data_IF_551377315188
#
_entry.id   IF_551377315188
#
_cell.length_a   1.000
_cell.length_b   1.000
_cell.length_c   1.000
_cell.angle_alpha   90.00
_cell.angle_beta   90.00
_cell.angle_gamma   90.00
#
_symmetry.space_group_name_H-M   'P 1'
#
loop_
_entity.id
_entity.type
_entity.pdbx_description
1 polymer ?
#
# COMPACT_ATOMS: atom_id res chain seq x y z
N UNK A 1 1.61 47.56 -40.49
CA UNK A 1 0.84 46.20 -39.35
C UNK A 1 -0.35 46.11 -39.81
N UNK A 2 -0.33 44.78 -40.54
CA UNK A 2 -1.53 44.37 -41.05
C UNK A 2 -2.23 43.03 -40.37
N UNK A 3 -3.46 43.28 -39.90
CA UNK A 3 -3.72 42.46 -39.02
C UNK A 3 -4.36 41.10 -40.53
N UNK A 4 -4.00 39.82 -40.26
CA UNK A 4 -4.79 38.82 -40.81
C UNK A 4 -4.16 37.57 -39.82
N UNK A 5 -3.97 37.31 -38.58
CA UNK A 5 -3.53 35.71 -38.09
C UNK A 5 -4.99 34.94 -38.90
N UNK A 6 -5.34 34.73 -40.19
CA UNK A 6 -6.26 33.90 -40.47
C UNK A 6 -5.95 32.66 -40.36
N UNK A 7 -6.67 32.46 -38.81
CA UNK A 7 -6.23 30.97 -38.51
C UNK A 7 -7.07 30.10 -39.22
N UNK A 8 -7.59 30.13 -40.09
CA UNK A 8 -8.16 29.35 -40.93
C UNK A 8 -7.48 29.60 -42.66
N UNK A 9 -6.92 28.76 -43.30
CA UNK A 9 -5.98 29.53 -44.70
C UNK A 9 -6.45 28.03 -45.48
N UNK A 10 -6.29 29.08 -46.97
CA UNK A 10 -6.03 27.81 -48.39
C UNK A 10 -7.26 27.26 -48.86
N UNK A 11 -8.48 27.76 -48.39
CA UNK A 11 -10.07 26.94 -49.16
C UNK A 11 -9.78 26.90 -50.09
N UNK A 12 -9.49 25.38 -50.58
CA UNK A 12 -9.62 24.71 -51.96
C UNK A 12 -11.06 23.89 -51.80
N UNK A 13 -12.06 23.90 -53.35
CA UNK A 13 -12.79 23.16 -53.57
C UNK A 13 -11.81 22.27 -54.90
N UNK A 14 -12.14 21.24 -54.70
CA UNK A 14 -11.43 20.08 -55.84
C UNK A 14 -12.84 19.02 -56.33
N UNK A 15 -12.54 19.41 -57.73
CA UNK A 15 -14.09 18.55 -58.44
C UNK A 15 -13.55 17.67 -58.88
N UNK A 16 -14.33 16.46 -59.26
CA UNK A 16 -14.01 15.66 -60.11
C UNK A 16 -13.83 15.58 -61.41
N UNK A 17 -12.83 15.09 -62.05
CA UNK A 17 -12.79 15.60 -63.55
C UNK A 17 -14.11 14.55 -64.09
N UNK A 18 -14.33 13.53 -63.81
CA UNK A 18 -16.13 13.22 -64.26
C UNK A 18 -17.10 13.42 -63.66
N UNK A 19 -17.23 14.64 -63.29
CA UNK A 19 -18.38 15.60 -63.16
C UNK A 19 -18.96 16.71 -64.08
N UNK A 20 -20.40 16.62 -64.56
CA UNK A 20 -21.18 16.86 -65.38
C UNK A 20 -21.01 18.04 -65.32
N UNK A 21 -21.02 18.64 -66.47
CA UNK A 21 -21.51 20.63 -66.02
C UNK A 21 -21.86 20.76 -65.08
N UNK A 22 -23.43 20.42 -65.77
CA UNK A 22 -24.72 20.64 -64.10
C UNK A 22 -23.99 20.84 -63.00
N UNK A 23 -23.74 19.09 -63.05
CA UNK A 23 -23.09 18.93 -61.18
C UNK A 23 -21.99 19.72 -60.95
N UNK A 24 -20.85 20.25 -61.67
CA UNK A 24 -19.76 21.55 -61.52
C UNK A 24 -20.64 22.63 -60.84
N UNK A 25 -21.69 23.03 -61.52
CA UNK A 25 -22.78 24.32 -61.49
C UNK A 25 -22.99 24.16 -59.69
N UNK A 26 -23.77 22.81 -59.57
CA UNK A 26 -24.22 22.62 -58.18
C UNK A 26 -23.10 22.79 -57.19
N UNK A 27 -22.31 21.85 -57.13
CA UNK A 27 -21.22 21.79 -56.51
C UNK A 27 -20.43 22.78 -56.33
N UNK A 28 -20.31 23.84 -57.27
CA UNK A 28 -20.00 25.36 -56.72
C UNK A 28 -21.13 26.34 -55.75
N UNK A 29 -22.04 26.47 -56.47
CA UNK A 29 -22.99 27.15 -55.79
C UNK A 29 -23.23 26.35 -54.26
N UNK A 30 -23.46 25.19 -54.13
CA UNK A 30 -23.12 24.10 -52.68
C UNK A 30 -21.79 24.87 -52.16
N UNK A 31 -20.92 24.77 -52.26
CA UNK A 31 -20.01 25.20 -52.14
C UNK A 31 -19.23 26.30 -51.51
N UNK A 32 -20.14 27.65 -51.95
CA UNK A 32 -20.14 28.87 -52.26
C UNK A 32 -20.06 29.36 -50.90
N UNK A 33 -18.55 30.05 -50.46
CA UNK A 33 -18.77 30.27 -49.10
C UNK A 33 -18.15 32.38 -48.89
N UNK A 34 -18.70 32.64 -47.67
CA UNK A 34 -18.09 34.24 -47.39
C UNK A 34 -17.60 33.89 -46.71
N UNK A 35 -16.25 34.35 -46.29
CA UNK A 35 -15.06 33.77 -45.29
C UNK A 35 -15.23 32.55 -44.85
N UNK A 36 -15.97 31.63 -43.79
CA UNK A 36 -16.35 30.70 -43.29
C UNK A 36 -17.55 30.25 -43.03
N UNK A 37 -18.77 31.14 -43.66
CA UNK A 37 -20.20 31.08 -43.51
C UNK A 37 -20.74 30.89 -44.95
N UNK A 38 -21.51 29.63 -45.38
CA UNK A 38 -21.78 29.28 -46.28
C UNK A 38 -23.17 30.47 -46.96
N UNK A 39 -22.97 30.66 -48.18
CA UNK A 39 -23.76 31.25 -48.87
C UNK A 39 -24.88 31.10 -49.05
N UNK A 40 -24.88 29.66 -49.61
CA UNK A 40 -26.16 28.89 -49.89
C UNK A 40 -26.50 27.46 -48.83
N UNK A 41 -27.63 27.21 -48.17
CA UNK A 41 -28.33 26.39 -47.65
C UNK A 41 -28.21 24.82 -48.48
N UNK A 42 -27.94 23.71 -48.19
CA UNK A 42 -28.50 22.52 -49.04
C UNK A 42 -30.08 22.84 -49.45
N UNK A 43 -30.89 23.42 -48.49
CA UNK A 43 -32.26 23.48 -49.14
C UNK A 43 -32.71 24.26 -50.12
N UNK A 44 -31.96 25.52 -50.43
CA UNK A 44 -32.24 26.17 -51.05
C UNK A 44 -31.30 25.74 -52.52
N UNK A 45 -30.48 24.70 -52.35
CA UNK A 45 -29.96 24.06 -53.44
C UNK A 45 -30.50 22.93 -54.59
N UNK A 46 -30.97 22.71 -53.30
CA UNK A 46 -32.15 21.31 -53.91
C UNK A 46 -33.33 21.92 -54.65
N UNK A 47 -33.88 22.96 -54.11
CA UNK A 47 -35.15 24.32 -54.54
C UNK A 47 -34.44 24.33 -56.13
N UNK A 48 -33.32 24.88 -56.53
CA UNK A 48 -32.94 25.91 -57.68
C UNK A 48 -32.77 24.31 -58.84
N UNK A 49 -32.13 23.38 -58.16
CA UNK A 49 -31.97 22.69 -58.85
C UNK A 49 -33.00 21.20 -59.58
N UNK A 50 -33.95 21.58 -58.76
CA UNK A 50 -35.01 20.28 -58.02
C UNK A 50 -34.26 18.66 -58.22
N UNK A 51 -33.70 19.11 -56.83
CA UNK A 51 -32.64 17.69 -57.12
C UNK A 51 -33.39 17.60 -55.32
N UNK A 52 -33.16 15.83 -55.00
CA UNK A 52 -33.62 15.52 -54.17
C UNK A 52 -32.36 15.42 -52.73
N UNK A 53 -32.70 15.05 -51.77
CA UNK A 53 -31.43 15.09 -50.72
C UNK A 53 -30.53 13.95 -51.29
N UNK A 54 -31.44 13.12 -51.55
CA UNK A 54 -30.35 11.94 -51.92
C UNK A 54 -29.14 11.91 -52.47
N UNK A 55 -29.81 12.74 -53.73
CA UNK A 55 -28.78 13.15 -54.90
C UNK A 55 -27.76 14.20 -54.59
N UNK A 56 -28.60 15.30 -53.71
CA UNK A 56 -27.36 16.18 -53.89
C UNK A 56 -26.50 15.79 -52.74
N UNK A 57 -26.58 14.65 -51.99
CA UNK A 57 -25.76 13.94 -50.68
C UNK A 57 -24.46 12.98 -51.27
N UNK A 58 -25.09 12.52 -52.40
CA UNK A 58 -24.46 11.20 -53.57
C UNK A 58 -23.41 12.04 -54.64
N UNK A 59 -23.93 13.44 -55.25
CA UNK A 59 -22.84 14.38 -55.90
C UNK A 59 -21.82 14.91 -55.56
N UNK A 60 -22.44 15.52 -53.85
CA UNK A 60 -21.44 16.19 -53.16
C UNK A 60 -20.45 14.98 -52.21
N UNK A 61 -20.66 14.25 -51.92
CA UNK A 61 -19.86 12.65 -51.65
C UNK A 61 -18.96 12.37 -52.75
N UNK A 62 -19.26 12.25 -53.88
CA UNK A 62 -18.69 11.78 -54.72
C UNK A 62 -17.61 12.75 -55.86
N UNK A 63 -18.00 13.53 -55.97
CA UNK A 63 -17.48 14.22 -57.05
C UNK A 63 -17.16 15.62 -55.94
N UNK A 64 -16.65 16.01 -54.99
CA UNK A 64 -16.30 16.95 -54.68
C UNK A 64 -15.86 16.95 -53.06
N UNK A 65 -14.44 18.05 -52.82
CA UNK A 65 -13.69 18.24 -51.62
C UNK A 65 -13.20 19.05 -51.29
N UNK A 66 -13.82 19.66 -50.30
CA UNK A 66 -13.26 20.97 -49.86
C UNK A 66 -12.33 20.53 -48.78
N UNK A 67 -11.36 21.41 -49.32
CA UNK A 67 -9.64 21.03 -48.29
C UNK A 67 -9.40 22.47 -47.59
N UNK A 68 -8.96 22.31 -47.03
CA UNK A 68 -8.27 23.75 -46.03
C UNK A 68 -7.41 23.66 -44.66
N UNK A 69 -6.98 24.59 -44.21
CA UNK A 69 -6.02 24.29 -42.94
C UNK A 69 -6.30 25.12 -41.77
N UNK A 70 -6.07 24.51 -40.62
CA UNK A 70 -6.08 25.11 -39.83
C UNK A 70 -5.39 25.24 -38.89
N UNK A 71 -4.43 26.31 -37.99
CA UNK A 71 -3.61 26.82 -37.06
C UNK A 71 -4.21 26.53 -35.65
N UNK A 72 -3.09 25.59 -35.78
CA UNK A 72 -2.57 24.86 -33.92
C UNK A 72 -1.29 25.57 -32.93
N UNK A 73 -2.22 26.14 -32.53
CA UNK A 73 -1.38 27.49 -31.61
C UNK A 73 -0.18 26.81 -30.59
N UNK A 74 -0.53 25.09 -30.50
CA UNK A 74 0.28 24.65 -29.93
C UNK A 74 1.66 24.12 -30.56
N UNK A 75 1.78 23.71 -31.96
CA UNK A 75 2.86 23.38 -32.63
C UNK A 75 3.18 24.64 -33.72
N UNK A 76 2.48 25.47 -34.04
CA UNK A 76 2.39 26.98 -34.62
C UNK A 76 2.19 26.46 -35.90
N UNK A 77 1.85 24.93 -36.54
CA UNK A 77 1.85 24.64 -37.80
C UNK A 77 0.29 24.33 -37.90
N UNK A 78 0.16 24.15 -39.55
CA UNK A 78 -1.30 24.32 -39.95
C UNK A 78 -1.23 23.09 -40.84
N UNK A 79 -2.68 22.30 -39.39
CA UNK A 79 -3.34 21.02 -39.86
C UNK A 79 -4.35 20.83 -40.75
N UNK A 80 -3.69 20.45 -42.18
CA UNK A 80 -5.09 20.22 -43.39
C UNK A 80 -6.28 18.64 -43.16
N UNK A 81 -6.95 19.87 -43.12
CA UNK A 81 -8.56 18.86 -43.35
C UNK A 81 -9.06 19.29 -44.70
N UNK A 82 -10.33 18.03 -44.31
CA UNK A 82 -11.08 17.86 -46.14
C UNK A 82 -12.44 17.83 -45.31
N UNK A 83 -13.21 17.98 -46.25
CA UNK A 83 -14.43 17.61 -45.54
C UNK A 83 -15.80 17.82 -47.14
N UNK A 84 -16.01 16.42 -46.97
CA UNK A 84 -16.87 16.20 -47.92
C UNK A 84 -18.79 16.56 -47.82
N UNK A 85 -19.15 17.38 -47.49
CA UNK A 85 -20.16 18.22 -46.92
C UNK A 85 -20.14 19.36 -46.24
N UNK A 86 -21.51 20.31 -45.97
CA UNK A 86 -21.48 21.80 -45.36
C UNK A 86 -21.18 21.14 -43.88
N UNK A 87 -22.18 19.92 -43.44
CA UNK A 87 -22.29 19.69 -41.60
C UNK A 87 -20.72 19.19 -41.56
N UNK A 88 -20.19 18.28 -42.53
CA UNK A 88 -18.48 17.74 -41.88
C UNK A 88 -17.72 18.96 -41.92
N UNK A 89 -17.63 20.12 -42.62
CA UNK A 89 -17.08 21.17 -42.77
C UNK A 89 -17.06 22.19 -41.17
N UNK A 90 -18.88 22.82 -41.45
CA UNK A 90 -19.26 23.27 -39.69
C UNK A 90 -18.80 22.56 -38.78
N UNK A 91 -18.80 21.26 -38.25
CA UNK A 91 -18.77 20.54 -37.26
C UNK A 91 -16.67 20.74 -36.62
N UNK A 92 -16.31 20.91 -38.07
CA UNK A 92 -14.71 20.89 -37.80
C UNK A 92 -14.25 22.73 -37.69
N UNK A 93 -14.90 23.59 -38.05
CA UNK A 93 -14.90 25.05 -37.79
C UNK A 93 -15.28 25.68 -36.21
N UNK A 94 -16.66 24.66 -35.95
CA UNK A 94 -17.40 24.76 -34.18
C UNK A 94 -15.93 24.41 -33.52
N UNK A 95 -16.03 22.99 -33.86
CA UNK A 95 -14.68 22.68 -32.83
C UNK A 95 -13.34 23.71 -32.88
N UNK A 96 -12.81 23.92 -33.89
CA UNK A 96 -11.64 24.94 -33.87
C UNK A 96 -12.50 25.73 -32.90
N UNK A 97 -13.56 26.81 -33.55
CA UNK A 97 -13.86 28.09 -32.09
C UNK A 97 -14.48 28.01 -30.70
N UNK A 98 -14.61 26.43 -30.86
CA UNK A 98 -15.21 25.91 -29.33
C UNK A 98 -14.38 26.58 -28.17
N UNK A 99 -15.23 27.71 -27.41
CA UNK A 99 -15.09 28.37 -25.96
C UNK A 99 -14.49 27.11 -25.11
N UNK A 100 -14.96 26.26 -24.71
CA UNK A 100 -14.89 24.88 -24.04
C UNK A 100 -13.15 24.43 -24.38
N UNK A 101 -12.51 24.98 -25.07
CA UNK A 101 -10.95 24.05 -25.29
C UNK A 101 -10.40 25.71 -25.30
N UNK A 102 -8.74 25.95 -24.66
CA UNK A 102 -8.16 27.00 -24.61
C UNK A 102 -7.42 27.76 -25.92
N UNK A 103 -7.45 26.68 -26.54
CA UNK A 103 -7.25 26.68 -27.83
C UNK A 103 -7.22 25.56 -28.91
N UNK A 104 -7.23 25.51 -30.06
CA UNK A 104 -7.57 24.45 -31.44
C UNK A 104 -6.04 23.52 -31.14
N UNK A 105 -6.44 22.15 -30.85
CA UNK A 105 -4.67 20.86 -31.34
C UNK A 105 -5.14 20.73 -32.32
N UNK A 106 -3.90 20.37 -33.05
CA UNK A 106 -3.91 19.22 -34.16
C UNK A 106 -4.03 18.00 -33.70
N UNK A 107 -3.87 16.78 -34.60
CA UNK A 107 -3.74 15.72 -34.66
C UNK A 107 -2.74 15.37 -34.08
N UNK A 108 -1.56 15.86 -34.60
CA UNK A 108 0.23 15.78 -34.36
C UNK A 108 0.53 15.70 -32.59
N UNK A 109 -0.18 17.29 -32.24
CA UNK A 109 -0.20 17.83 -30.87
C UNK A 109 -1.24 16.53 -30.03
N UNK A 110 -2.39 16.06 -30.20
CA UNK A 110 -3.27 15.25 -29.58
C UNK A 110 -2.36 13.89 -29.69
N UNK A 111 -1.73 13.30 -30.78
CA UNK A 111 -0.85 12.07 -30.27
C UNK A 111 0.24 11.96 -29.45
N UNK A 112 1.35 12.97 -30.21
CA UNK A 112 2.14 13.07 -28.79
C UNK A 112 2.15 13.60 -27.56
N UNK A 113 0.60 14.61 -27.04
CA UNK A 113 0.19 14.75 -25.76
C UNK A 113 -0.10 12.79 -25.35
N UNK A 114 -0.54 11.92 -25.76
CA UNK A 114 -1.24 10.78 -25.75
C UNK A 114 -0.07 10.08 -25.16
N UNK A 115 1.14 10.08 -26.59
CA UNK A 115 2.35 8.83 -26.56
C UNK A 115 3.11 9.75 -24.60
N UNK A 116 3.08 10.83 -24.43
CA UNK A 116 4.04 11.70 -23.38
C UNK A 116 2.63 10.93 -22.22
N UNK A 117 1.95 11.14 -22.58
CA UNK A 117 0.76 10.61 -21.25
C UNK A 117 1.74 8.99 -20.99
N UNK A 118 1.30 7.82 -22.08
CA UNK A 118 1.61 6.47 -22.02
C UNK A 118 2.82 6.35 -21.41
N UNK A 119 4.16 7.36 -21.76
CA UNK A 119 5.42 7.28 -21.48
C UNK A 119 5.79 7.69 -20.01
N UNK A 120 4.75 8.33 -19.82
CA UNK A 120 4.86 9.12 -18.23
C UNK A 120 4.75 7.78 -17.11
N UNK A 121 3.11 7.16 -17.43
CA UNK A 121 2.53 5.93 -16.69
C UNK A 121 3.28 4.49 -17.10
N UNK A 122 4.20 4.64 -17.89
CA UNK A 122 5.05 3.81 -17.90
C UNK A 122 6.36 3.74 -16.81
N UNK A 123 6.96 4.74 -17.24
CA UNK A 123 8.26 5.36 -16.00
C UNK A 123 8.03 5.33 -14.79
N UNK A 124 6.26 6.02 -14.26
CA UNK A 124 5.78 5.82 -13.04
C UNK A 124 5.66 3.58 -12.48
N UNK A 125 4.99 3.05 -12.94
CA UNK A 125 5.29 1.64 -13.39
C UNK A 125 6.49 1.61 -13.30
N UNK A 126 7.70 1.80 -13.42
CA UNK A 126 9.19 0.87 -14.10
C UNK A 126 9.79 1.89 -12.28
N UNK A 127 9.53 2.77 -12.20
CA UNK A 127 9.73 3.16 -10.76
C UNK A 127 9.43 2.35 -9.40
N UNK A 128 8.12 2.54 -9.62
CA UNK A 128 7.07 1.52 -8.32
C UNK A 128 7.88 0.09 -8.36
N UNK A 129 8.06 -0.32 -9.87
CA UNK A 129 8.94 -2.21 -9.71
C UNK A 129 9.83 -1.67 -9.21
N UNK A 130 10.94 -0.64 -9.90
CA UNK A 130 12.08 -0.67 -8.87
C UNK A 130 12.12 -0.90 -7.09
N UNK A 131 11.53 0.15 -6.96
CA UNK A 131 11.48 0.42 -5.82
C UNK A 131 10.71 -0.96 -4.69
N UNK A 132 10.06 -2.02 -5.03
CA UNK A 132 9.82 -3.24 -4.57
C UNK A 132 10.52 -4.15 -4.58
N UNK A 133 11.63 -4.02 -5.76
CA UNK A 133 12.59 -4.81 -6.52
C UNK A 133 13.87 -4.85 -5.06
N UNK A 134 14.29 -3.42 -5.02
CA UNK A 134 14.95 -2.87 -3.96
C UNK A 134 14.93 -3.44 -2.22
N UNK A 135 13.10 -3.07 -2.00
CA UNK A 135 13.41 -3.66 -1.08
C UNK A 135 12.92 -5.01 -0.91
N UNK A 136 12.67 -5.80 -1.85
CA UNK A 136 13.01 -7.37 -1.40
C UNK A 136 14.49 -7.56 -1.91
N UNK A 137 15.64 -6.88 -2.23
CA UNK A 137 16.86 -7.42 -2.37
C UNK A 137 17.45 -6.84 -1.03
N UNK A 138 16.53 -5.54 -0.09
CA UNK A 138 17.04 -5.47 1.21
C UNK A 138 16.40 -6.35 2.02
N UNK A 139 15.41 -7.06 1.90
CA UNK A 139 15.04 -8.39 2.73
C UNK A 139 14.01 -6.89 3.86
N UNK A 140 13.18 -5.93 3.09
CA UNK A 140 13.08 -5.03 4.27
C UNK A 140 11.82 -5.88 5.00
N UNK A 141 11.04 -6.93 4.92
CA UNK A 141 10.52 -7.46 5.98
C UNK A 141 10.95 -8.12 7.27
N UNK A 142 12.41 -8.34 7.23
CA UNK A 142 13.06 -7.71 8.52
C UNK A 142 12.72 -6.81 9.77
N UNK A 143 12.07 -5.66 9.35
CA UNK A 143 11.79 -4.77 9.96
C UNK A 143 10.19 -4.64 10.27
N UNK A 144 9.25 -5.43 9.96
CA UNK A 144 7.76 -5.99 10.47
C UNK A 144 8.17 -6.91 11.24
N UNK A 145 7.24 -6.31 12.35
CA UNK A 145 6.87 -7.53 13.76
C UNK A 145 6.53 -9.00 12.89
N UNK A 146 6.37 -9.54 13.89
CA UNK A 146 5.73 -11.20 13.51
C UNK A 146 4.19 -11.07 13.17
N UNK A 147 3.34 -10.04 13.68
CA UNK A 147 2.35 -10.26 13.14
C UNK A 147 2.15 -9.85 11.77
N UNK A 148 3.28 -9.10 11.26
CA UNK A 148 3.01 -7.75 10.24
C UNK A 148 3.59 -9.11 9.05
N UNK A 149 4.22 -9.89 9.54
CA UNK A 149 5.27 -10.79 8.59
C UNK A 149 4.15 -12.07 8.31
N UNK A 150 3.34 -12.44 9.32
CA UNK A 150 2.10 -13.18 9.47
C UNK A 150 1.17 -12.47 7.91
N UNK A 151 0.50 -11.09 8.31
CA UNK A 151 0.22 -10.57 7.63
C UNK A 151 0.59 -10.65 6.27
N UNK A 152 1.49 -10.33 5.92
CA UNK A 152 2.56 -10.70 4.56
C UNK A 152 2.20 -11.88 3.79
N UNK A 153 2.77 -12.58 4.87
CA UNK A 153 2.48 -14.56 4.29
C UNK A 153 1.61 -14.40 3.94
N UNK A 154 0.45 -13.86 4.51
CA UNK A 154 -1.01 -14.36 4.07
C UNK A 154 -1.59 -13.71 2.71
N UNK A 155 -0.90 -11.87 2.41
CA UNK A 155 -0.76 -11.54 0.89
C UNK A 155 -0.48 -12.27 0.06
N UNK A 156 0.40 -13.05 -0.02
CA UNK A 156 1.50 -13.41 -0.91
C UNK A 156 -0.02 -14.93 -0.90
N UNK A 157 -0.51 -15.57 -0.33
CA UNK A 157 -1.03 -16.53 -0.49
C UNK A 157 -2.86 -16.33 -1.03
N UNK A 158 -3.55 -15.51 -0.32
CA UNK A 158 -5.15 -15.34 -0.67
C UNK A 158 -4.88 -13.93 -1.38
N UNK A 159 -6.18 -13.65 -1.98
CA UNK A 159 -6.91 -11.92 -2.31
C UNK A 159 -7.28 -10.74 -1.09
N UNK A 160 -7.51 -10.04 -1.33
CA UNK A 160 -8.04 -9.32 -0.18
C UNK A 160 -9.00 -9.22 0.57
N UNK A 161 -10.16 -10.08 -0.24
CA UNK A 161 -11.46 -10.62 0.45
C UNK A 161 -11.44 -11.46 1.49
N UNK A 162 -10.70 -12.54 0.97
CA UNK A 162 -10.24 -13.67 1.49
C UNK A 162 -9.72 -13.16 2.95
N UNK A 163 -8.25 -12.21 3.10
CA UNK A 163 -7.52 -11.98 3.86
C UNK A 163 -8.30 -11.31 4.69
N UNK A 164 -8.79 -10.37 4.13
CA UNK A 164 -10.25 -9.80 5.46
C UNK A 164 -11.23 -10.06 6.23
N UNK A 165 -11.69 -11.20 5.64
CA UNK A 165 -12.34 -12.33 6.27
C UNK A 165 -11.77 -12.89 6.90
N UNK A 166 -10.77 -13.66 6.58
CA UNK A 166 -9.39 -14.29 7.68
C UNK A 166 -9.10 -14.16 8.89
N UNK A 167 -8.57 -12.24 8.90
CA UNK A 167 -8.52 -11.44 9.93
C UNK A 167 -9.63 -11.26 10.80
N UNK A 168 -10.80 -11.13 9.55
CA UNK A 168 -11.63 -10.66 10.22
C UNK A 168 -12.47 -11.41 11.56
N UNK A 169 -12.83 -12.13 11.32
CA UNK A 169 -12.63 -13.75 12.44
C UNK A 169 -11.62 -13.72 13.28
N UNK A 170 -10.54 -13.37 12.84
CA UNK A 170 -9.23 -13.88 14.25
C UNK A 170 -9.21 -12.69 15.07
N UNK A 171 -9.28 -11.51 14.47
CA UNK A 171 -9.19 -10.25 15.42
C UNK A 171 -10.25 -9.72 15.80
N UNK A 172 -11.68 -10.25 15.19
CA UNK A 172 -12.95 -9.30 15.44
C UNK A 172 -12.79 -7.69 15.35
N UNK A 173 -14.13 -7.28 14.98
CA UNK A 173 -14.73 -6.22 14.47
C UNK A 173 -13.55 -4.80 15.09
N UNK A 174 -13.93 -4.83 16.38
CA UNK A 174 -13.36 -4.37 17.70
C UNK A 174 -11.43 -3.55 17.21
N UNK A 175 -11.05 -4.77 16.80
CA UNK A 175 -9.54 -5.05 16.28
C UNK A 175 -9.28 -5.19 14.56
N UNK A 176 -9.83 -5.03 13.95
CA UNK A 176 -9.70 -5.06 12.31
C UNK A 176 -8.78 -3.63 11.96
N UNK A 177 -9.26 -2.93 12.75
CA UNK A 177 -8.12 -1.90 12.47
C UNK A 177 -6.84 -1.93 12.71
N UNK A 178 -5.99 -2.85 13.09
CA UNK A 178 -4.74 -3.76 12.99
C UNK A 178 -4.35 -4.09 12.07
N UNK A 179 -5.27 -4.91 11.69
CA UNK A 179 -5.07 -5.55 9.88
C UNK A 179 -4.50 -4.45 8.98
N UNK A 180 -5.74 -2.79 9.00
CA UNK A 180 -4.98 -2.05 8.15
C UNK A 180 -3.84 -1.42 8.78
N UNK A 181 -3.40 -1.64 9.72
CA UNK A 181 -2.36 -0.77 10.10
C UNK A 181 -1.42 -1.83 9.99
N UNK A 182 -1.48 -2.99 9.77
CA UNK A 182 -0.70 -3.66 9.23
C UNK A 182 -0.46 -3.74 7.81
N UNK A 183 -1.59 -3.79 6.92
CA UNK A 183 -1.16 -3.48 5.65
C UNK A 183 -0.51 -2.07 5.35
N UNK A 184 -1.06 -0.97 5.83
CA UNK A 184 0.18 0.27 5.34
C UNK A 184 1.52 -0.08 6.08
N UNK A 185 1.79 -0.39 7.03
CA UNK A 185 3.41 -0.92 7.52
C UNK A 185 4.36 -1.37 6.44
N UNK A 186 3.15 -2.59 5.75
CA UNK A 186 4.23 -3.42 4.77
C UNK A 186 4.17 -2.71 3.74
N UNK A 187 3.02 -1.80 3.50
CA UNK A 187 3.27 -0.32 1.77
C UNK A 187 4.45 0.23 1.90
N UNK A 188 4.41 1.07 3.06
CA UNK A 188 5.98 1.27 3.70
C UNK A 188 6.93 1.02 3.86
N UNK A 189 6.88 -0.48 3.87
CA UNK A 189 8.14 -1.00 3.42
C UNK A 189 8.77 -1.21 2.44
N UNK A 190 7.89 -1.14 1.14
CA UNK A 190 7.87 -1.10 0.22
C UNK A 190 7.78 -3.05 -0.39
N UNK A 191 6.94 -3.64 0.21
CA UNK A 191 6.98 -4.79 0.42
C UNK A 191 5.63 -5.40 -0.59
N UNK A 192 4.34 -4.50 -0.69
CA UNK A 192 3.42 -4.16 -1.51
C UNK A 192 2.58 -2.88 -1.53
N UNK A 193 1.65 -3.35 -2.61
CA UNK A 193 0.68 -1.60 -2.94
C UNK A 193 -0.34 -1.65 -2.92
N UNK A 194 -1.02 -0.96 -1.65
CA UNK A 194 -2.76 -1.22 -1.85
C UNK A 194 -2.96 -0.51 -2.89
N UNK A 195 -4.54 -0.71 -3.27
CA UNK A 195 -5.56 -0.60 -4.05
C UNK A 195 -6.38 0.67 -3.21
N UNK A 196 -6.48 1.90 -3.21
CA UNK A 196 -7.58 2.28 -2.32
C UNK A 196 -8.95 3.16 -3.15
N UNK A 197 -10.02 3.28 -3.10
CA UNK A 197 -10.85 3.49 -3.95
C UNK A 197 -10.84 5.16 -3.08
N UNK A 198 -11.88 5.96 -3.50
CA UNK A 198 -11.55 7.26 -3.93
C UNK A 198 -12.00 8.11 -2.14
N UNK A 199 -12.54 7.14 -1.24
CA UNK A 199 -12.49 7.57 0.07
C UNK A 199 -11.53 7.27 0.84
N UNK A 200 -10.13 6.47 0.40
CA UNK A 200 -9.37 6.44 0.92
C UNK A 200 -9.12 4.38 1.62
N UNK A 201 -10.24 3.73 1.47
CA UNK A 201 -10.83 2.48 1.72
C UNK A 201 -9.23 1.63 0.87
N UNK A 202 -8.70 0.64 1.47
CA UNK A 202 -8.23 -0.13 0.95
C UNK A 202 -9.10 -1.26 -0.19
N UNK A 203 -9.22 -1.63 -0.95
CA UNK A 203 -9.91 -2.82 -1.81
C UNK A 203 -9.03 -3.86 -2.70
N UNK A 204 -8.03 -3.53 -2.72
CA UNK A 204 -6.93 -4.64 -2.89
C UNK A 204 -5.53 -4.37 -2.70
N UNK A 205 -4.85 -5.29 -3.09
CA UNK A 205 -3.29 -4.77 -3.01
C UNK A 205 -2.32 -5.63 -4.34
N UNK A 206 -1.49 -5.17 -4.33
CA UNK A 206 -0.26 -5.95 -5.67
C UNK A 206 0.57 -6.12 -4.81
N UNK A 207 1.42 -7.23 -5.48
CA UNK A 207 3.12 -7.36 -5.23
C UNK A 207 4.11 -7.60 -6.49
N UNK A 208 5.09 -7.66 -5.78
CA UNK A 208 6.31 -8.02 -7.03
C UNK A 208 6.17 -9.84 -6.95
N UNK A 209 5.63 -10.43 -7.94
CA UNK A 209 6.09 -12.07 -7.67
C UNK A 209 6.84 -12.51 -7.45
N UNK A 210 8.03 -12.23 -7.71
CA UNK A 210 9.50 -12.52 -6.65
C UNK A 210 9.41 -12.29 -5.25
N UNK A 211 8.46 -11.91 -4.71
CA UNK A 211 8.65 -11.97 -3.34
C UNK A 211 7.99 -13.46 -2.86
N UNK A 212 7.62 -13.92 -3.25
CA UNK A 212 6.83 -15.15 -3.38
C UNK A 212 7.94 -16.04 -3.24
N UNK A 213 9.37 -16.27 -3.88
CA UNK A 213 10.39 -16.76 -3.48
C UNK A 213 10.78 -16.69 -1.99
N UNK A 214 10.76 -16.00 -1.35
CA UNK A 214 11.27 -15.33 -0.15
C UNK A 214 10.38 -15.82 1.31
N UNK A 215 9.30 -16.45 0.91
CA UNK A 215 8.06 -16.36 1.40
C UNK A 215 8.29 -17.79 2.35
N UNK A 216 9.31 -18.14 2.58
CA UNK A 216 10.25 -19.58 3.82
C UNK A 216 10.67 -18.12 4.43
N UNK A 217 11.52 -17.23 3.95
CA UNK A 217 12.29 -16.76 4.76
C UNK A 217 11.43 -15.59 6.06
N UNK A 218 9.99 -15.05 5.15
CA UNK A 218 9.33 -14.08 5.76
C UNK A 218 8.72 -14.74 7.15
N UNK A 219 8.40 -16.31 7.30
CA UNK A 219 8.20 -16.84 8.82
C UNK A 219 9.29 -16.53 9.22
N UNK A 220 8.80 -16.07 11.04
CA UNK A 220 9.57 -16.63 12.18
C UNK A 220 9.51 -17.98 12.26
N UNK A 221 10.34 -18.73 12.92
CA UNK A 221 10.29 -20.09 12.68
C UNK A 221 10.30 -20.03 14.65
N UNK A 222 9.10 -20.18 14.85
CA UNK A 222 8.79 -21.03 16.71
C UNK A 222 10.14 -21.43 16.77
N UNK A 223 11.00 -21.07 17.06
CA UNK A 223 11.94 -22.37 18.18
C UNK A 223 11.14 -22.21 19.19
N UNK A 224 10.88 -23.52 19.24
CA UNK A 224 10.52 -24.39 20.24
C UNK A 224 12.08 -24.93 21.08
N UNK A 225 12.13 -23.86 21.42
CA UNK A 225 13.18 -24.22 22.48
C UNK A 225 12.59 -24.48 23.72
N UNK A 226 12.92 -26.26 24.17
CA UNK A 226 12.36 -26.62 24.94
C UNK A 226 13.16 -25.86 26.50
N UNK A 227 12.11 -25.45 27.31
CA UNK A 227 12.35 -24.61 28.55
C UNK A 227 13.81 -25.16 29.66
N UNK A 228 14.87 -25.31 29.23
CA UNK A 228 15.30 -26.13 30.19
C UNK A 228 15.59 -25.42 31.35
N UNK A 229 14.39 -25.30 32.15
CA UNK A 229 14.10 -24.64 33.72
C UNK A 229 14.33 -26.05 34.52
N UNK A 230 15.34 -26.40 34.96
CA UNK A 230 15.16 -26.98 36.28
C UNK A 230 14.19 -26.34 37.90
N UNK A 231 13.34 -27.32 38.28
CA UNK A 231 12.90 -26.17 39.23
C UNK A 231 13.36 -27.03 40.41
N UNK A 232 14.12 -26.42 41.53
CA UNK A 232 14.56 -27.32 42.73
C UNK A 232 12.98 -27.05 43.64
N UNK A 233 13.14 -28.29 44.06
CA UNK A 233 11.77 -28.81 45.06
C UNK A 233 11.93 -28.28 46.90
N UNK A 234 13.37 -27.94 46.39
CA UNK A 234 12.97 -27.17 48.26
C UNK A 234 13.82 -25.46 48.17
N UNK A 235 12.75 -25.00 47.55
CA UNK A 235 12.66 -23.09 47.87
C UNK A 235 11.69 -22.66 48.51
N UNK A 236 12.01 -21.58 49.38
CA UNK A 236 10.81 -20.59 49.73
C UNK A 236 10.28 -19.57 48.91
N UNK A 237 10.55 -19.74 47.33
CA UNK A 237 10.23 -19.20 46.06
C UNK A 237 8.63 -19.79 45.66
N UNK A 238 8.01 -19.00 45.51
CA UNK A 238 6.84 -19.40 44.45
C UNK A 238 7.30 -18.44 43.22
N UNK A 239 7.16 -19.58 41.95
CA UNK A 239 7.05 -19.81 40.84
C UNK A 239 5.96 -20.34 40.35
N UNK A 240 4.90 -19.37 39.26
CA UNK A 240 3.86 -19.76 38.47
C UNK A 240 4.45 -19.27 36.97
N UNK A 241 3.66 -20.27 36.03
CA UNK A 241 3.71 -19.84 34.86
C UNK A 241 2.27 -19.26 34.29
N UNK A 242 2.36 -17.99 34.37
CA UNK A 242 0.84 -17.84 33.70
C UNK A 242 0.84 -17.99 32.28
N UNK A 243 -0.22 -18.29 31.99
CA UNK A 243 -0.98 -19.50 30.77
C UNK A 243 -1.41 -17.88 29.83
N UNK A 244 -1.65 -18.03 28.99
CA UNK A 244 -1.84 -16.68 27.77
C UNK A 244 -3.14 -17.60 27.47
N UNK A 245 -4.13 -16.52 27.82
CA UNK A 245 -5.83 -16.32 27.99
C UNK A 245 -6.31 -16.36 26.57
N UNK A 246 -6.73 -18.33 26.00
CA UNK A 246 -7.30 -18.08 25.11
C UNK A 246 -8.30 -18.02 24.33
N UNK A 247 -9.17 -17.76 25.77
CA UNK A 247 -10.50 -17.63 25.58
C UNK A 247 -10.94 -16.13 26.36
N UNK A 248 -10.14 -15.03 25.82
CA UNK A 248 -9.90 -13.55 25.93
C UNK A 248 -11.77 -13.16 24.45
N UNK A 249 -12.50 -13.05 25.65
CA UNK A 249 -13.64 -12.55 25.12
C UNK A 249 -13.83 -10.65 24.98
N UNK A 250 -13.36 -9.90 25.73
CA UNK A 250 -12.73 -8.51 25.72
C UNK A 250 -11.72 -7.97 25.83
N UNK A 251 -11.53 -6.61 25.55
CA UNK A 251 -9.93 -5.99 25.67
C UNK A 251 -9.72 -5.97 26.78
N UNK A 252 -10.08 -5.91 27.34
CA UNK A 252 -9.87 -5.64 29.04
C UNK A 252 -9.25 -7.20 29.75
N UNK A 253 -10.27 -7.75 29.43
CA UNK A 253 -9.80 -9.01 29.98
C UNK A 253 -8.47 -9.47 30.24
N UNK A 254 -8.12 -10.63 31.20
CA UNK A 254 -6.76 -10.87 31.27
C UNK A 254 -5.64 -11.42 30.44
N UNK A 255 -4.94 -10.69 29.86
CA UNK A 255 -3.71 -10.90 28.83
C UNK A 255 -3.12 -12.81 29.33
N UNK A 256 -3.09 -12.80 30.34
CA UNK A 256 -2.78 -13.93 30.79
C UNK A 256 -4.19 -14.55 31.99
N UNK A 257 -4.49 -15.56 31.96
CA UNK A 257 -5.51 -16.67 32.97
C UNK A 257 -5.33 -17.79 32.68
N UNK A 258 -5.66 -18.48 33.67
CA UNK A 258 -5.90 -19.91 34.41
C UNK A 258 -5.90 -20.39 35.07
N UNK A 259 -5.88 -21.53 35.77
CA UNK A 259 -6.24 -22.17 37.95
C UNK A 259 -5.02 -22.68 37.84
N UNK A 260 -4.56 -22.87 39.12
CA UNK A 260 -3.33 -23.60 39.64
C UNK A 260 -4.07 -24.10 40.49
N UNK A 261 -3.32 -25.26 41.15
CA UNK A 261 -3.47 -26.16 41.65
C UNK A 261 -2.42 -26.39 42.95
N UNK A 262 -2.77 -25.99 44.25
CA UNK A 262 -1.44 -26.33 44.80
C UNK A 262 -1.40 -27.96 45.94
N UNK A 263 -0.55 -28.41 45.62
CA UNK A 263 -0.45 -30.04 46.30
C UNK A 263 -0.17 -29.74 47.99
N UNK A 264 0.28 -28.72 48.35
CA UNK A 264 0.96 -28.24 49.57
C UNK A 264 0.46 -26.82 50.02
N UNK A 265 0.06 -26.70 51.08
CA UNK A 265 -0.10 -25.32 52.05
C UNK A 265 1.00 -24.28 51.27
N UNK A 266 0.65 -23.29 51.09
CA UNK A 266 1.19 -22.07 51.02
C UNK A 266 1.26 -20.64 51.83
N UNK A 267 2.22 -20.61 52.65
CA UNK A 267 1.84 -19.72 53.03
C UNK A 267 2.29 -17.93 53.05
N UNK A 268 2.01 -17.05 53.18
CA UNK A 268 2.68 -15.41 52.57
C UNK A 268 2.53 -15.02 53.76
N UNK A 269 3.50 -15.03 54.59
CA UNK A 269 3.64 -14.24 55.79
C UNK A 269 3.01 -12.44 55.90
N UNK A 270 2.33 -12.05 57.16
CA UNK A 270 2.24 -10.60 57.34
C UNK A 270 3.53 -10.06 58.05
N UNK A 271 3.97 -8.67 57.60
CA UNK A 271 4.90 -8.41 57.87
C UNK A 271 6.30 -8.86 57.19
N UNK A 272 6.95 -9.70 56.55
CA UNK A 272 7.88 -10.26 55.52
C UNK A 272 7.94 -9.65 54.43
N UNK A 273 8.89 -8.66 54.02
CA UNK A 273 8.86 -8.58 52.67
C UNK A 273 9.11 -9.47 51.44
N UNK A 274 8.70 -9.07 50.33
CA UNK A 274 9.03 -9.85 49.34
C UNK A 274 9.13 -9.46 48.26
N UNK A 275 10.68 -9.78 47.21
CA UNK A 275 10.72 -9.71 45.92
C UNK A 275 9.84 -10.42 44.97
N UNK A 276 8.96 -9.77 43.82
CA UNK A 276 8.72 -10.04 42.84
C UNK A 276 9.12 -9.48 41.76
N UNK A 277 9.20 -10.60 40.64
CA UNK A 277 9.85 -10.35 39.24
C UNK A 277 8.62 -11.01 38.20
N UNK A 278 8.76 -10.20 37.13
CA UNK A 278 7.84 -10.93 35.30
C UNK A 278 8.65 -10.92 34.74
N UNK A 279 8.90 -12.63 33.83
CA UNK A 279 10.29 -12.32 33.07
C UNK A 279 9.30 -13.30 31.38
N UNK A 280 9.36 -12.69 30.63
CA UNK A 280 8.82 -13.60 29.64
C UNK A 280 10.00 -14.67 29.04
N UNK A 281 9.38 -15.75 28.48
CA UNK A 281 9.74 -17.01 28.15
C UNK A 281 9.46 -17.37 26.81
N UNK A 282 10.47 -18.35 26.46
CA UNK A 282 9.75 -18.81 24.93
C UNK A 282 8.18 -18.96 25.01
N UNK A 283 7.93 -19.10 23.73
CA UNK A 283 6.17 -19.27 23.56
C UNK A 283 5.14 -18.11 24.01
N UNK A 284 5.83 -17.17 24.04
CA UNK A 284 4.60 -15.72 25.10
C UNK A 284 4.43 -16.27 26.15
N UNK A 285 4.67 -17.12 26.76
CA UNK A 285 4.45 -17.66 28.26
C UNK A 285 5.13 -16.09 29.41
N UNK A 286 4.36 -16.08 30.33
CA UNK A 286 4.88 -15.08 31.39
C UNK A 286 4.85 -15.88 32.72
N UNK A 287 6.01 -15.77 33.21
CA UNK A 287 6.41 -16.59 34.18
C UNK A 287 6.67 -15.52 35.74
N UNK A 288 5.66 -15.65 36.57
CA UNK A 288 5.88 -14.61 37.87
C UNK A 288 6.58 -15.46 38.74
N UNK A 289 7.21 -14.44 39.88
CA UNK A 289 8.08 -15.40 41.13
C UNK A 289 8.03 -14.44 42.08
N UNK A 290 7.59 -15.06 43.16
CA UNK A 290 7.76 -14.20 44.56
C UNK A 290 8.51 -14.86 45.48
N UNK A 291 9.34 -14.49 45.95
CA UNK A 291 10.57 -14.65 46.80
C UNK A 291 10.75 -13.70 48.01
N UNK A 292 10.72 -14.47 49.50
CA UNK A 292 11.42 -13.60 50.49
C UNK A 292 12.85 -12.55 49.97
N UNK A 293 12.80 -11.35 50.94
CA UNK A 293 14.15 -11.02 50.78
C UNK A 293 15.19 -11.33 51.44
N UNK A 294 14.75 -11.86 52.73
CA UNK A 294 15.74 -13.13 53.33
C UNK A 294 16.70 -14.39 52.82
N UNK A 295 15.77 -14.70 51.54
CA UNK A 295 16.46 -15.59 50.64
C UNK A 295 17.50 -15.33 49.88
N UNK A 296 17.67 -13.56 49.75
CA UNK A 296 18.86 -12.84 48.89
C UNK A 296 20.07 -12.67 50.49
N UNK A 297 19.38 -12.13 51.73
CA UNK A 297 20.39 -12.28 52.64
C UNK A 297 20.77 -13.45 53.63
N UNK A 298 21.31 -14.19 52.90
CA UNK A 298 22.18 -15.58 53.31
C UNK A 298 23.22 -15.08 54.21
N UNK A 299 23.15 -14.55 55.70
CA UNK A 299 24.23 -14.22 55.79
C UNK A 299 24.53 -15.25 56.96
N UNK A 300 25.60 -16.10 57.20
CA UNK A 300 25.92 -17.06 57.76
C UNK A 300 25.47 -17.26 59.24
N UNK A 301 25.03 -18.36 59.63
CA UNK A 301 24.14 -18.74 60.90
C UNK A 301 25.18 -18.78 61.79
N UNK A 302 25.01 -17.32 62.75
CA UNK A 302 26.18 -17.54 63.66
C UNK A 302 25.90 -18.11 65.10
N UNK A 303 26.45 -18.82 65.46
CA UNK A 303 25.85 -19.48 66.78
C UNK A 303 27.20 -19.49 67.74
N UNK A 304 26.82 -18.97 68.84
CA UNK A 304 27.73 -19.09 69.98
C UNK A 304 28.89 -20.21 70.55
N UNK A 305 30.17 -20.04 70.67
CA UNK A 305 30.68 -21.28 70.78
C UNK A 305 30.44 -21.96 72.28
N UNK A 306 29.58 -21.47 73.32
CA UNK A 306 28.73 -22.11 74.28
C UNK A 306 28.22 -22.98 73.56
N UNK A 307 27.14 -23.16 72.01
CA UNK A 307 25.91 -23.30 71.81
C UNK A 307 27.05 -25.33 71.32
N UNK A 308 28.13 -25.35 71.21
CA UNK A 308 29.05 -25.80 70.37
C UNK A 308 29.35 -27.17 71.56
N UNK A 309 29.20 -28.50 71.15
CA UNK A 309 29.38 -29.43 71.88
C UNK A 309 31.08 -29.20 72.72
N UNK A 310 31.25 -29.76 74.27
CA UNK A 310 32.35 -29.26 75.21
C UNK A 310 33.97 -29.53 74.41
N UNK A 311 33.80 -31.22 74.01
CA UNK A 311 35.27 -31.19 72.93
C UNK A 311 35.47 -30.69 71.90
N UNK A 312 34.73 -29.83 70.53
CA UNK A 312 34.81 -28.66 70.26
C UNK A 312 34.68 -27.15 70.62
N UNK A 313 34.46 -27.40 71.82
CA UNK A 313 34.82 -26.02 71.93
C UNK A 313 35.98 -25.76 72.92
N UNK A 314 36.57 -27.37 73.63
CA UNK A 314 38.37 -27.17 73.87
C UNK A 314 38.95 -27.12 72.47
N UNK A 315 38.63 -27.91 71.91
CA UNK A 315 39.14 -27.80 70.51
C UNK A 315 40.01 -26.35 69.40
N UNK A 316 38.58 -25.55 69.84
CA UNK A 316 38.64 -24.18 69.38
C UNK A 316 39.17 -23.14 70.39
N UNK A 317 38.73 -23.23 70.97
CA UNK A 317 39.87 -22.33 72.44
C UNK A 317 41.39 -22.76 72.57
N UNK A 318 41.44 -24.03 72.26
CA UNK A 318 43.44 -24.37 71.98
C UNK A 318 43.95 -23.95 71.37
N UNK A 319 43.07 -23.84 69.61
CA UNK A 319 43.53 -23.39 68.48
C UNK A 319 43.69 -21.54 68.57
N UNK A 320 42.56 -21.11 69.14
CA UNK A 320 42.35 -19.66 69.26
C UNK A 320 43.93 -19.31 70.03
N UNK A 321 44.04 -20.05 71.17
CA UNK A 321 45.21 -19.94 72.26
C UNK A 321 46.21 -20.19 71.21
N UNK A 322 46.48 -20.49 70.50
CA UNK A 322 47.74 -21.33 69.88
C UNK A 322 47.48 -19.97 68.71
N UNK A 323 46.63 -19.12 68.18
CA UNK A 323 46.80 -18.29 67.74
C UNK A 323 47.61 -17.10 67.94
N UNK A 324 47.29 -16.65 69.31
CA UNK A 324 47.38 -15.54 69.69
C UNK A 324 49.29 -15.50 70.50
N UNK A 325 49.70 -17.20 71.23
CA UNK A 325 51.03 -17.52 71.38
C UNK A 325 51.98 -17.12 70.65
N UNK A 326 51.60 -17.09 69.08
CA UNK A 326 52.54 -17.21 67.99
C UNK A 326 52.57 -15.82 67.19
N UNK A 327 51.65 -14.57 67.82
CA UNK A 327 51.96 -13.68 67.72
C UNK A 327 52.77 -13.02 68.78
N UNK A 328 54.02 -12.87 68.07
CA UNK A 328 55.30 -12.18 68.39
C UNK A 328 54.50 -10.88 68.72
N UNK A 329 54.07 -10.34 69.32
CA UNK A 329 54.05 -8.61 69.35
C UNK A 329 55.24 -8.00 69.73
#
# INVERSE_FOLDING_TARGET
MENQNKQIANIQLHLSENCSDLEKEILQQYWKLNETEFVNAPKAIKRKYTISQSELTKTTATYSTLTFYLYCDHCHSFEKHEAKSQSSFNQTIREFHSRYYQSFKCNHCKEVQKQQFHLEQERKRNELIKKLDKAIENKNWKNLSNFEKGVLKNCLEMNFDPLKNHYGKILGSTNFKQLIKALYNIENQELIILERDRGDYIINYQYLNKLKDFKNEITTHKNNSESKASFNSETNELKLKLTINKEKFHPDSPLYAGTITFKKQIVINPGIEYVFAQWERANDNLYFTLVPISEFEKFPEQKPISNVPKILRQGIQEFLKNLGSNLDF
#
